data_IF_742008822861
#
_entry.id   IF_742008822861
#
_cell.length_a   1.000
_cell.length_b   1.000
_cell.length_c   1.000
_cell.angle_alpha   90.00
_cell.angle_beta   90.00
_cell.angle_gamma   90.00
#
_symmetry.space_group_name_H-M   'P 1'
#
loop_
_entity.id
_entity.type
_entity.pdbx_description
1 polymer ?
#
# COMPACT_ATOMS: atom_id res chain seq x y z
N UNK A 1 -17.09 -1.68 -2.97
CA UNK A 1 -16.41 -0.95 -1.84
C UNK A 1 -15.67 -1.63 -0.82
N UNK A 2 -16.06 -3.22 -0.18
CA UNK A 2 -15.81 -3.81 0.44
C UNK A 2 -14.26 -4.74 0.42
N UNK A 3 -13.78 -4.39 -1.32
CA UNK A 3 -12.29 -5.04 -1.27
C UNK A 3 -11.48 -3.87 -0.78
N UNK A 4 -11.78 -2.61 -1.37
CA UNK A 4 -10.26 -1.50 -0.77
C UNK A 4 -10.70 -1.56 1.00
N UNK A 5 -11.71 -1.60 1.52
CA UNK A 5 -11.62 -2.00 3.04
C UNK A 5 -10.86 -2.38 3.21
N UNK A 6 -10.78 -3.78 2.49
CA UNK A 6 -9.92 -4.80 2.75
C UNK A 6 -8.41 -4.76 3.00
N UNK A 7 -8.16 -3.31 2.13
CA UNK A 7 -6.36 -3.33 2.13
C UNK A 7 -5.74 -2.16 3.62
N UNK A 8 -4.77 -2.15 3.20
CA UNK A 8 -3.81 -1.25 4.10
C UNK A 8 -4.26 -0.10 4.06
N UNK A 9 -4.42 0.96 5.29
CA UNK A 9 -4.97 2.36 4.54
C UNK A 9 -3.79 2.98 4.40
N UNK A 10 -2.31 2.99 4.62
CA UNK A 10 -1.32 3.63 3.69
C UNK A 10 -1.27 3.47 2.44
N UNK A 11 -0.93 2.08 1.99
CA UNK A 11 -1.09 1.60 0.32
C UNK A 11 -2.39 1.98 -0.10
N UNK A 12 -3.60 2.10 0.52
CA UNK A 12 -4.97 3.00 -0.19
C UNK A 12 -4.29 4.46 -0.43
N UNK A 13 -3.58 4.54 0.84
CA UNK A 13 -3.53 6.81 0.72
C UNK A 13 -2.25 6.67 -0.55
N UNK A 14 -1.13 5.29 -0.57
CA UNK A 14 -0.54 5.86 -1.30
C UNK A 14 -0.45 5.59 -2.85
N UNK A 15 -1.36 4.57 -3.29
CA UNK A 15 -2.02 4.36 -4.71
C UNK A 15 -2.32 5.61 -5.40
N UNK A 16 -3.56 6.24 -3.97
CA UNK A 16 -4.17 7.47 -4.13
C UNK A 16 -3.11 8.46 -4.61
N UNK A 17 -2.38 8.81 -4.38
CA UNK A 17 -1.47 10.47 -4.90
C UNK A 17 -0.90 9.08 -6.01
N UNK A 18 -0.17 8.34 -6.16
CA UNK A 18 0.41 7.66 -7.59
C UNK A 18 -0.62 7.97 -8.74
N UNK A 19 -2.19 7.65 -8.34
CA UNK A 19 -2.79 7.49 -9.63
C UNK A 19 -3.08 9.11 -10.11
N UNK A 20 -3.65 10.09 -8.91
CA UNK A 20 -3.72 11.18 -9.42
C UNK A 20 -2.29 12.08 -9.22
N UNK A 21 -1.61 12.00 -9.62
CA UNK A 21 0.08 12.60 -9.95
C UNK A 21 0.50 12.07 -11.55
N UNK A 22 -0.54 10.44 -11.92
CA UNK A 22 0.52 9.81 -13.05
C UNK A 22 -0.15 10.63 -14.13
N UNK A 23 0.76 11.42 -14.36
CA UNK A 23 0.74 12.24 -15.95
C UNK A 23 1.17 11.32 -17.02
N UNK A 24 2.10 10.70 -17.30
CA UNK A 24 2.25 9.62 -18.44
C UNK A 24 3.34 8.72 -18.03
N UNK A 25 3.25 7.55 -18.89
CA UNK A 25 4.17 6.46 -18.26
C UNK A 25 5.73 6.42 -17.81
N UNK A 26 6.11 7.29 -18.47
CA UNK A 26 7.83 7.58 -18.12
C UNK A 26 7.95 8.15 -16.67
N UNK A 27 6.67 8.98 -16.25
CA UNK A 27 6.45 9.22 -14.74
C UNK A 27 6.33 8.22 -13.75
N UNK A 28 5.78 7.64 -13.93
CA UNK A 28 5.02 6.41 -13.13
C UNK A 28 5.79 5.87 -12.53
N UNK A 29 7.36 5.22 -13.48
CA UNK A 29 7.78 4.20 -12.24
C UNK A 29 8.48 5.28 -10.90
N UNK A 30 8.90 6.40 -11.54
CA UNK A 30 9.15 7.51 -10.27
C UNK A 30 8.60 7.95 -9.35
N UNK A 31 7.07 7.73 -9.88
CA UNK A 31 6.11 8.17 -8.41
C UNK A 31 5.45 6.86 -8.06
N UNK A 32 5.90 5.20 -8.38
CA UNK A 32 6.11 4.40 -7.67
C UNK A 32 7.01 3.77 -6.76
N UNK A 33 8.51 4.64 -7.02
CA UNK A 33 9.49 4.25 -6.34
C UNK A 33 9.36 5.45 -4.94
N UNK A 34 9.10 6.63 -5.08
CA UNK A 34 8.69 7.69 -4.07
C UNK A 34 7.77 7.20 -3.52
N UNK A 35 6.40 6.59 -3.64
CA UNK A 35 5.39 6.34 -2.62
C UNK A 35 5.27 5.47 -2.39
N UNK A 36 5.55 3.75 -2.94
CA UNK A 36 5.82 3.00 -2.34
C UNK A 36 6.92 2.29 -1.67
N UNK A 37 8.17 2.56 -2.06
CA UNK A 37 9.29 2.14 -0.99
C UNK A 37 8.93 2.80 0.44
N UNK A 38 8.89 3.58 0.85
CA UNK A 38 8.46 4.22 2.06
C UNK A 38 7.51 3.05 3.20
N UNK A 39 6.36 2.63 2.15
CA UNK A 39 5.50 1.01 2.80
C UNK A 39 6.26 0.25 3.21
N UNK A 40 7.60 -0.33 2.92
CA UNK A 40 7.98 -1.01 3.13
C UNK A 40 8.56 -1.38 4.47
N UNK A 41 9.02 -0.24 4.98
CA UNK A 41 9.42 0.24 6.35
C UNK A 41 8.22 0.39 7.48
N UNK A 42 7.11 0.62 7.11
CA UNK A 42 5.65 0.57 7.98
C UNK A 42 5.49 -0.58 8.78
N UNK A 43 4.72 -0.38 9.89
CA UNK A 43 4.50 -1.64 10.68
C UNK A 43 3.45 -2.32 9.21
N UNK A 44 2.52 -2.10 8.67
CA UNK A 44 1.49 -2.29 7.84
C UNK A 44 2.25 -3.69 7.19
N UNK A 45 3.55 -2.98 6.26
CA UNK A 45 4.31 -3.47 5.72
C UNK A 45 4.63 -5.19 6.57
N UNK A 46 5.28 -5.27 7.70
CA UNK A 46 5.19 -6.01 8.69
C UNK A 46 4.07 -7.10 9.31
N UNK A 47 3.24 -6.41 9.35
CA UNK A 47 2.10 -7.54 9.52
C UNK A 47 1.28 -8.06 8.66
N UNK A 48 1.46 -7.68 7.14
CA UNK A 48 0.73 -8.06 5.94
C UNK A 48 1.79 -9.31 5.60
N UNK A 49 3.00 -9.27 5.74
CA UNK A 49 4.14 -10.13 5.69
C UNK A 49 4.09 -11.33 6.26
N UNK A 50 3.85 -11.33 7.83
CA UNK A 50 2.93 -12.18 9.14
C UNK A 50 2.09 -12.69 8.47
N UNK A 51 0.45 -12.12 8.12
CA UNK A 51 -0.72 -12.53 8.14
C UNK A 51 -0.40 -13.47 6.98
N UNK A 52 -0.06 -13.13 5.59
CA UNK A 52 0.68 -13.74 4.60
C UNK A 52 1.18 -15.06 4.86
N UNK A 53 2.32 -15.43 5.85
CA UNK A 53 2.93 -16.64 6.24
C UNK A 53 2.17 -17.18 7.35
N UNK A 54 1.26 -16.59 8.01
CA UNK A 54 0.31 -17.45 8.90
C UNK A 54 -0.73 -17.99 8.23
N UNK A 55 -1.32 -17.42 6.89
CA UNK A 55 -2.16 -17.74 5.78
C UNK A 55 -3.22 -17.31 6.53
N UNK A 56 -3.44 -15.83 7.22
CA UNK A 56 -4.34 -15.35 7.85
C UNK A 56 -4.99 -13.82 6.96
N UNK A 57 -6.22 -13.62 7.29
CA UNK A 57 -6.00 -11.78 7.02
C UNK A 57 -5.39 -10.60 8.15
N UNK A 58 -4.95 -10.04 7.53
CA UNK A 58 -3.91 -8.67 8.50
C UNK A 58 -5.23 -8.43 9.47
N UNK A 59 -4.34 -7.56 10.17
CA UNK A 59 -4.59 -6.69 11.00
C UNK A 59 -4.58 -5.36 11.22
N UNK A 60 -4.56 -4.26 10.09
CA UNK A 60 -4.15 -3.31 9.88
C UNK A 60 -4.51 -1.96 10.93
N UNK A 61 -3.52 -1.83 11.74
CA UNK A 61 -3.41 0.03 12.65
C UNK A 61 -4.50 1.03 12.04
N UNK A 62 -4.96 1.32 13.14
CA UNK A 62 -6.60 2.33 13.29
C UNK A 62 -7.84 1.52 12.83
N UNK A 63 -7.78 -0.03 12.38
CA UNK A 63 -8.97 -0.22 12.65
C UNK A 63 -8.88 -1.43 13.94
#
# INVERSE_FOLDING_TARGET
>A
MAEIEGCAPLAVAATKRVINALDSHAQGFHLEMVEQFPLFTTEDSAIAIEARMKRRKPEWQGR
#
